data_IF_342567390357
#
_entry.id   IF_342567390357
#
_cell.length_a   1.000
_cell.length_b   1.000
_cell.length_c   1.000
_cell.angle_alpha   90.00
_cell.angle_beta   90.00
_cell.angle_gamma   90.00
#
_symmetry.space_group_name_H-M   'P 1'
#
loop_
_entity.id
_entity.type
_entity.pdbx_description
1 polymer ?
#
# COMPACT_ATOMS: atom_id res chain seq x y z
N UNK A 1 19.35 -3.22 -0.82
CA UNK A 1 17.91 -3.58 -1.65
C UNK A 1 16.76 -3.09 -1.06
N UNK A 2 15.41 -2.61 -2.02
CA UNK A 2 13.89 -2.31 -1.63
C UNK A 2 13.40 -3.18 -1.47
N UNK A 3 12.83 -3.03 -0.16
CA UNK A 3 11.23 -3.83 -0.01
C UNK A 3 9.93 -2.59 0.49
N UNK A 4 9.13 -3.16 0.00
CA UNK A 4 7.48 -2.41 0.55
C UNK A 4 7.44 -3.39 1.84
N UNK A 5 6.89 -3.16 2.90
CA UNK A 5 6.43 -3.64 3.89
C UNK A 5 4.82 -3.19 4.26
N UNK A 6 4.19 -4.22 4.52
CA UNK A 6 2.39 -3.62 3.88
C UNK A 6 1.66 -4.23 5.59
N UNK A 7 1.48 -3.46 5.54
CA UNK A 7 0.63 -4.02 7.21
C UNK A 7 -0.80 -4.09 6.99
N UNK A 8 -1.69 -4.85 7.47
CA UNK A 8 -2.85 -5.05 7.54
C UNK A 8 -3.26 -4.56 8.08
N UNK A 9 -5.04 -4.06 7.44
CA UNK A 9 -5.61 -3.20 9.03
C UNK A 9 -6.50 -3.80 10.26
N UNK A 10 -6.71 -3.61 11.17
CA UNK A 10 -6.95 -4.13 12.10
C UNK A 10 -8.49 -3.56 12.58
N UNK A 11 -9.05 -4.41 13.04
CA UNK A 11 -10.78 -3.94 13.58
C UNK A 11 -11.03 -2.92 14.11
N UNK A 12 -10.14 -1.99 14.99
CA UNK A 12 -9.82 -0.94 15.38
C UNK A 12 -9.59 0.38 14.42
N UNK A 13 -8.80 0.26 13.16
CA UNK A 13 -8.40 1.47 12.23
C UNK A 13 -9.61 1.04 11.79
N UNK A 14 -10.20 0.04 10.98
CA UNK A 14 -11.05 -0.02 10.56
C UNK A 14 -12.26 0.01 11.08
N UNK A 15 -12.84 0.23 12.09
CA UNK A 15 -13.92 1.38 13.08
C UNK A 15 -13.43 2.85 12.79
N UNK A 16 -12.18 3.20 12.10
CA UNK A 16 -11.75 4.66 12.35
C UNK A 16 -11.18 5.35 13.63
N UNK A 17 -11.29 4.43 14.57
CA UNK A 17 -10.51 4.73 15.74
C UNK A 17 -8.91 5.52 15.77
N UNK A 18 -8.96 6.60 16.26
CA UNK A 18 -7.54 7.21 16.55
C UNK A 18 -6.32 6.37 17.31
N UNK A 19 -5.63 6.10 16.60
CA UNK A 19 -4.39 5.33 17.85
C UNK A 19 -4.29 6.34 19.11
N UNK A 20 -3.77 5.70 19.67
CA UNK A 20 -3.10 6.28 21.71
C UNK A 20 -2.02 7.46 20.78
N UNK A 21 -1.91 8.55 21.39
CA UNK A 21 -0.61 9.47 21.04
C UNK A 21 0.66 9.01 21.03
N UNK A 22 0.42 8.44 22.28
CA UNK A 22 1.86 7.58 23.01
C UNK A 22 2.28 6.64 21.68
N UNK A 23 1.14 5.97 21.31
CA UNK A 23 1.89 4.74 19.96
C UNK A 23 1.90 5.60 18.56
N UNK A 24 1.55 6.60 18.62
CA UNK A 24 1.71 7.73 17.09
C UNK A 24 3.25 8.14 17.54
N UNK A 25 3.23 8.45 18.96
CA UNK A 25 4.86 9.16 19.07
C UNK A 25 5.91 8.29 19.04
N UNK A 26 5.76 7.40 20.01
CA UNK A 26 6.62 5.91 19.75
C UNK A 26 6.89 5.33 18.38
N UNK A 27 5.94 5.03 17.41
CA UNK A 27 5.95 4.74 16.28
C UNK A 27 6.72 5.90 14.91
N UNK A 28 6.52 7.32 15.36
CA UNK A 28 7.14 8.04 15.19
C UNK A 28 8.82 8.30 15.17
N UNK A 29 8.88 8.16 16.73
CA UNK A 29 10.88 7.96 16.70
C UNK A 29 11.60 6.71 16.25
N UNK A 30 10.64 5.82 16.19
CA UNK A 30 11.28 4.38 15.36
C UNK A 30 11.02 4.51 13.93
N UNK A 31 10.51 4.91 13.37
CA UNK A 31 10.09 5.23 11.70
C UNK A 31 11.16 6.31 11.81
N UNK A 32 11.22 7.53 12.52
CA UNK A 32 11.98 8.74 12.12
C UNK A 32 13.71 8.43 11.97
N UNK A 33 14.02 7.34 12.96
CA UNK A 33 15.38 6.64 13.59
C UNK A 33 15.76 6.66 11.73
N UNK A 34 15.04 5.74 11.14
CA UNK A 34 15.25 4.98 9.42
C UNK A 34 15.72 5.90 8.53
N UNK A 35 14.69 6.79 8.87
CA UNK A 35 14.53 8.09 7.75
C UNK A 35 15.82 8.57 7.96
N UNK A 36 16.45 9.04 8.86
CA UNK A 36 17.47 9.51 9.47
C UNK A 36 19.13 9.36 8.42
N UNK A 37 18.70 7.83 8.73
CA UNK A 37 19.74 6.51 8.23
C UNK A 37 19.81 6.68 6.67
N UNK A 38 18.41 7.61 6.05
CA UNK A 38 18.46 6.95 4.75
C UNK A 38 17.70 6.04 3.76
N UNK A 39 17.12 4.95 5.14
CA UNK A 39 16.54 4.09 4.93
C UNK A 39 15.39 3.49 4.51
N UNK A 40 14.63 4.63 5.55
CA UNK A 40 13.01 4.51 5.07
C UNK A 40 13.14 5.74 3.52
N UNK A 41 12.55 4.99 2.65
CA UNK A 41 12.38 5.83 1.64
C UNK A 41 10.97 6.47 1.24
N UNK A 42 9.77 6.09 2.04
CA UNK A 42 8.60 6.00 1.91
C UNK A 42 7.65 5.48 2.92
N UNK A 43 6.49 5.92 3.00
CA UNK A 43 5.48 5.03 4.10
C UNK A 43 4.15 6.18 4.41
N UNK A 44 3.37 5.59 4.58
CA UNK A 44 2.02 5.79 5.08
C UNK A 44 1.08 4.86 5.91
N UNK A 45 0.08 5.35 6.54
CA UNK A 45 -1.01 5.03 6.88
C UNK A 45 -2.16 5.14 5.75
N UNK A 46 -3.09 4.03 5.45
CA UNK A 46 -4.23 4.50 4.67
C UNK A 46 -5.38 4.68 5.71
N UNK A 47 -6.37 4.78 5.11
CA UNK A 47 -7.56 5.30 5.59
C UNK A 47 -8.49 4.16 6.04
N UNK A 48 -9.38 3.93 7.05
CA UNK A 48 -10.47 3.05 6.80
C UNK A 48 -11.27 2.28 5.45
N UNK A 49 -11.68 1.39 5.43
CA UNK A 49 -12.16 1.12 4.10
C UNK A 49 -13.07 2.00 3.73
N UNK A 50 -13.85 2.59 4.57
CA UNK A 50 -15.35 3.94 4.17
C UNK A 50 -15.05 5.01 3.36
N UNK A 51 -13.68 4.82 3.40
CA UNK A 51 -12.86 6.01 3.17
C UNK A 51 -12.30 5.75 1.67
N UNK A 52 -12.46 4.52 1.16
CA UNK A 52 -12.07 3.88 0.34
C UNK A 52 -12.90 3.79 -1.29
N UNK A 53 -12.30 3.58 -2.55
CA UNK A 53 -13.18 3.25 -3.24
C UNK A 53 -12.31 2.26 -4.39
N UNK A 54 -12.89 1.12 -4.65
CA UNK A 54 -12.54 -0.09 -5.91
C UNK A 54 -13.13 -0.20 -6.77
N UNK A 55 -12.25 -0.41 -7.98
CA UNK A 55 -12.69 -0.25 -9.49
C UNK A 55 -12.48 -1.82 -9.57
N UNK A 56 -13.65 -2.58 -10.18
CA UNK A 56 -13.40 -3.87 -10.67
C UNK A 56 -13.48 -4.00 -12.25
N UNK A 57 -12.93 -4.08 -13.02
CA UNK A 57 -12.71 -4.63 -14.71
C UNK A 57 -13.13 -5.62 -14.99
N UNK A 58 -13.59 -6.06 -15.55
CA UNK A 58 -14.28 -7.14 -16.44
C UNK A 58 -15.54 -7.35 -17.58
N UNK A 59 -14.22 -8.10 -18.72
CA UNK A 59 -14.82 -7.56 -20.32
C UNK A 59 -14.69 -6.22 -20.78
N UNK A 60 -13.93 -5.01 -20.28
CA UNK A 60 -13.95 -3.90 -20.74
C UNK A 60 -14.47 -3.05 -20.04
N UNK A 61 -15.63 -3.98 -19.49
CA UNK A 61 -16.30 -2.96 -18.54
C UNK A 61 -16.13 -2.25 -16.90
N UNK A 62 -15.75 -1.29 -16.70
CA UNK A 62 -15.81 -0.98 -15.01
C UNK A 62 -16.78 -0.53 -14.18
N UNK A 63 -16.95 -1.34 -12.88
CA UNK A 63 -17.94 -0.88 -12.08
C UNK A 63 -16.84 -0.54 -11.12
N UNK A 64 -17.28 0.45 -9.94
CA UNK A 64 -17.35 1.24 -9.06
C UNK A 64 -18.05 0.63 -7.36
N UNK A 65 -17.01 0.40 -6.60
CA UNK A 65 -17.74 0.11 -5.22
C UNK A 65 -17.14 1.20 -4.27
N UNK A 66 -17.80 2.09 -3.66
CA UNK A 66 -17.34 2.59 -2.67
C UNK A 66 -17.28 1.92 -1.81
N UNK A 67 -16.53 2.25 -0.03
CA UNK A 67 -16.94 1.21 0.98
C UNK A 67 -17.83 1.94 1.66
N UNK A 68 -18.32 1.17 2.85
CA UNK A 68 -16.91 0.43 3.53
C UNK A 68 -17.06 -1.34 2.94
N UNK A 69 -16.54 -1.59 2.61
CA UNK A 69 -16.60 -3.32 2.24
C UNK A 69 -15.11 -3.84 3.06
N UNK A 70 -15.14 -5.29 2.94
CA UNK A 70 -14.22 -6.00 3.40
C UNK A 70 -13.10 -6.57 2.24
N UNK A 71 -11.75 -6.76 2.45
CA UNK A 71 -10.95 -7.05 1.63
C UNK A 71 -11.23 -8.70 1.25
N UNK A 72 -10.40 -8.66 -0.11
CA UNK A 72 -10.73 -9.55 -1.19
C UNK A 72 -9.88 -9.53 -2.09
N UNK A 73 -8.73 -10.89 -2.26
CA UNK A 73 -7.72 -10.87 -3.18
C UNK A 73 -6.91 -9.54 -2.71
N UNK A 74 -6.18 -9.41 -1.68
CA UNK A 74 -5.24 -8.40 -1.29
C UNK A 74 -3.87 -8.73 -1.53
N UNK A 75 -3.45 -9.48 -2.33
CA UNK A 75 -2.51 -9.53 -3.07
C UNK A 75 -1.56 -8.50 -3.73
N UNK A 76 -1.25 -7.34 -3.48
CA UNK A 76 -0.56 -6.28 -4.49
C UNK A 76 0.29 -6.80 -5.56
N UNK A 77 0.43 -6.25 -6.82
CA UNK A 77 1.23 -6.57 -7.72
C UNK A 77 2.16 -5.18 -8.01
N UNK A 78 1.31 -4.10 -7.81
CA UNK A 78 2.14 -2.40 -8.26
C UNK A 78 0.89 -1.45 -7.06
N UNK A 79 1.87 -0.30 -6.83
CA UNK A 79 1.40 0.82 -6.20
C UNK A 79 1.91 2.12 -6.98
N UNK A 80 0.87 2.99 -7.04
CA UNK A 80 1.31 4.35 -7.75
C UNK A 80 0.44 5.25 -6.52
N UNK A 81 1.36 6.38 -5.80
CA UNK A 81 1.04 7.43 -5.19
C UNK A 81 0.61 8.69 -5.85
N UNK A 82 -0.50 9.09 -5.90
CA UNK A 82 -0.87 10.06 -6.64
C UNK A 82 -1.08 11.05 -6.22
N UNK A 83 -1.00 12.86 -6.22
CA UNK A 83 -1.14 13.52 -5.73
C UNK A 83 -2.00 14.56 -6.28
N UNK A 84 -3.33 14.43 -6.07
CA UNK A 84 -4.58 15.08 -6.87
C UNK A 84 -5.41 16.50 -6.57
N UNK A 85 -6.15 17.24 -7.03
CA UNK A 85 -6.97 18.56 -6.82
C UNK A 85 -8.16 17.42 -5.81
N UNK A 86 -8.43 16.35 -6.93
CA UNK A 86 -10.36 15.56 -6.58
C UNK A 86 -10.03 14.20 -6.45
N UNK A 87 -10.62 13.86 -5.79
CA UNK A 87 -10.84 12.07 -5.42
C UNK A 87 -11.56 11.66 -7.60
N UNK A 88 -12.03 12.45 -8.16
CA UNK A 88 -12.36 11.89 -9.51
C UNK A 88 -11.44 12.42 -10.28
N UNK A 89 -10.49 13.08 -9.90
CA UNK A 89 -8.92 13.34 -11.09
C UNK A 89 -8.92 11.76 -10.60
N UNK A 90 -8.40 11.51 -9.43
CA UNK A 90 -7.69 10.16 -9.25
C UNK A 90 -8.50 9.09 -9.65
N UNK A 91 -9.74 8.55 -9.64
CA UNK A 91 -10.72 7.76 -10.36
C UNK A 91 -10.63 8.01 -12.22
N UNK A 92 -9.89 9.22 -12.37
CA UNK A 92 -10.23 9.24 -13.74
C UNK A 92 -9.19 8.77 -14.42
N UNK A 93 -7.91 8.69 -13.58
CA UNK A 93 -6.27 8.54 -13.50
C UNK A 93 -6.39 6.43 -13.67
N UNK A 94 -7.29 6.27 -12.36
CA UNK A 94 -7.40 5.27 -12.26
C UNK A 94 -8.24 4.16 -13.27
N UNK A 95 -9.02 4.64 -13.92
CA UNK A 95 -9.87 3.83 -14.91
C UNK A 95 -9.08 3.83 -16.16
N UNK A 96 -8.33 4.46 -16.29
CA UNK A 96 -7.33 4.93 -17.62
C UNK A 96 -6.28 3.64 -17.19
N UNK A 97 -5.81 3.55 -16.14
CA UNK A 97 -4.70 2.71 -15.56
C UNK A 97 -5.67 0.87 -16.20
N UNK A 98 -6.36 0.95 -15.40
CA UNK A 98 -7.11 -0.30 -15.33
C UNK A 98 -7.77 -0.80 -16.47
N UNK A 99 -8.19 0.19 -17.41
CA UNK A 99 -8.42 -0.25 -19.01
C UNK A 99 -6.91 -0.72 -19.48
N UNK A 100 -6.06 -0.46 -19.01
CA UNK A 100 -4.29 -0.89 -19.67
C UNK A 100 -4.49 -2.40 -19.14
N UNK A 101 -4.88 -2.38 -17.71
CA UNK A 101 -4.38 -4.07 -17.32
C UNK A 101 -5.42 -4.74 -17.45
N UNK A 102 -6.48 -4.13 -18.29
CA UNK A 102 -8.00 -5.40 -18.43
C UNK A 102 -8.60 -5.63 -17.37
N UNK A 103 -9.16 -7.01 -17.09
CA UNK A 103 -9.53 -7.95 -16.00
C UNK A 103 -8.79 -7.80 -14.61
N UNK A 104 -9.38 -6.89 -13.45
CA UNK A 104 -8.55 -6.96 -12.56
C UNK A 104 -9.60 -5.92 -11.40
N UNK A 105 -8.64 -5.85 -10.50
CA UNK A 105 -9.00 -4.71 -9.60
C UNK A 105 -7.69 -3.99 -9.18
N UNK A 106 -8.26 -3.16 -8.53
CA UNK A 106 -7.95 -1.71 -8.37
C UNK A 106 -8.41 -1.29 -6.75
N UNK A 107 -7.62 -0.96 -6.23
CA UNK A 107 -8.26 -0.13 -4.85
C UNK A 107 -7.51 1.68 -4.80
N UNK A 108 -8.41 2.40 -3.92
CA UNK A 108 -7.78 3.51 -4.19
C UNK A 108 -8.41 4.30 -2.63
N UNK A 109 -7.18 4.77 -2.26
CA UNK A 109 -7.16 4.25 -0.31
C UNK A 109 -6.39 5.53 -0.57
N UNK A 110 -7.18 6.90 0.27
CA UNK A 110 -6.62 8.19 0.98
C UNK A 110 -5.17 7.60 2.02
N UNK A 111 -4.79 8.39 1.58
CA UNK A 111 -3.51 8.65 2.62
C UNK A 111 -3.83 8.88 4.13
N UNK A 112 -3.10 8.44 4.89
CA UNK A 112 -3.30 9.34 6.39
C UNK A 112 -1.90 10.22 6.12
N UNK A 113 -2.49 11.55 6.41
CA UNK A 113 -1.39 12.83 6.36
C UNK A 113 -0.99 13.34 8.09
N UNK A 114 -0.57 13.58 8.27
CA UNK A 114 -0.42 14.52 9.94
C UNK A 114 -1.56 15.24 10.82
N UNK A 115 -2.05 15.53 9.69
CA UNK A 115 -3.62 16.35 10.28
C UNK A 115 -4.50 15.48 10.41
N UNK A 116 -4.81 14.49 9.69
CA UNK A 116 -5.44 13.13 9.55
C UNK A 116 -5.58 12.37 11.08
N UNK A 117 -4.27 12.73 11.74
CA UNK A 117 -4.38 11.73 12.78
C UNK A 117 -3.85 12.63 14.00
N UNK A 118 -3.83 14.07 13.69
CA UNK A 118 -3.91 14.76 15.13
C UNK A 118 -3.04 15.52 15.29
N UNK A 119 -1.35 15.24 14.91
CA UNK A 119 -0.41 15.58 14.96
C UNK A 119 0.03 16.88 14.82
N UNK A 120 -1.10 17.62 13.82
CA UNK A 120 -0.97 18.88 13.27
C UNK A 120 -2.52 19.20 12.62
N UNK A 121 -2.63 20.95 12.96
CA UNK A 121 -3.72 21.53 11.96
C UNK A 121 -3.53 20.98 10.33
N UNK A 122 -4.86 20.92 8.99
CA UNK A 122 -4.06 20.87 8.11
C UNK A 122 -3.80 22.44 8.04
N UNK A 123 -2.94 22.11 6.47
CA UNK A 123 -2.22 23.42 5.99
C UNK A 123 -3.90 23.84 4.99
N UNK A 124 -3.79 25.15 5.09
CA UNK A 124 -4.58 25.84 3.68
C UNK A 124 -4.58 25.30 2.33
N UNK A 125 -5.40 24.66 1.81
CA UNK A 125 -5.64 23.68 0.72
C UNK A 125 -4.76 22.39 1.07
N UNK A 126 -4.99 21.31 2.01
CA UNK A 126 -4.27 20.31 1.59
C UNK A 126 -4.42 19.54 0.96
N UNK A 127 -3.10 18.99 0.63
CA UNK A 127 -2.85 17.76 -0.86
C UNK A 127 -3.82 16.53 -0.31
N UNK A 128 -4.72 16.44 -1.15
CA UNK A 128 -5.35 15.37 -1.35
C UNK A 128 -4.28 13.81 -2.40
N UNK A 129 -3.53 12.93 -1.53
CA UNK A 129 -2.68 12.05 -1.74
C UNK A 129 -3.26 10.86 -1.59
N UNK A 130 -3.54 10.11 -2.61
CA UNK A 130 -4.38 8.86 -3.08
C UNK A 130 -3.11 7.58 -3.45
N UNK A 131 -3.45 6.26 -2.57
CA UNK A 131 -2.57 5.54 -2.92
C UNK A 131 -3.46 4.43 -3.75
N UNK A 132 -3.11 3.99 -5.23
CA UNK A 132 -3.96 3.22 -6.02
C UNK A 132 -2.83 2.07 -5.71
N UNK A 133 -4.01 0.86 -5.27
CA UNK A 133 -3.14 -0.33 -5.38
C UNK A 133 -3.89 -1.49 -6.19
N UNK A 134 -2.96 -2.00 -6.95
CA UNK A 134 -2.96 -2.54 -8.38
C UNK A 134 -3.10 -4.19 -8.08
N UNK A 135 -4.08 -4.74 -7.83
CA UNK A 135 -3.96 -6.20 -7.74
C UNK A 135 -3.74 -7.66 -8.56
N UNK A 136 -2.63 -8.08 -7.99
CA UNK A 136 -2.22 -9.54 -9.10
C UNK A 136 -2.67 -10.71 -9.28
N UNK A 137 -3.58 -11.10 -10.19
CA UNK A 137 -4.01 -12.26 -10.45
C UNK A 137 -3.02 -13.24 -10.47
N UNK A 138 -3.07 -14.34 -10.82
CA UNK A 138 -2.43 -15.61 -11.00
C UNK A 138 -1.64 -15.87 -11.90
N UNK A 139 -1.98 -15.26 -13.10
CA UNK A 139 -0.91 -14.83 -14.52
C UNK A 139 -0.10 -13.81 -14.05
N UNK A 140 -0.11 -12.67 -13.46
CA UNK A 140 0.40 -11.62 -13.27
C UNK A 140 2.00 -12.28 -11.33
N UNK A 141 1.17 -12.94 -11.14
CA UNK A 141 1.83 -13.18 -9.85
C UNK A 141 2.92 -14.63 -10.83
N UNK A 142 2.22 -15.26 -11.62
CA UNK A 142 3.42 -16.34 -12.24
C UNK A 142 4.54 -15.71 -13.33
N UNK A 143 4.46 -14.97 -13.92
CA UNK A 143 4.71 -14.58 -15.33
C UNK A 143 4.88 -13.20 -15.00
N UNK A 144 4.35 -12.09 -14.50
CA UNK A 144 4.63 -11.03 -14.74
C UNK A 144 3.43 -10.75 -15.72
N UNK A 145 3.18 -9.16 -16.26
CA UNK A 145 2.91 -8.49 -17.31
C UNK A 145 3.16 -9.01 -18.67
N UNK A 146 2.52 -8.96 -18.79
CA UNK A 146 3.31 -8.89 -21.07
C UNK A 146 4.17 -7.52 -21.53
N UNK A 147 5.02 -7.52 -22.33
CA UNK A 147 5.65 -6.31 -22.57
C UNK A 147 4.83 -5.43 -22.99
N UNK A 148 3.85 -5.35 -23.77
CA UNK A 148 2.90 -4.09 -24.66
C UNK A 148 2.14 -3.79 -23.43
N UNK A 149 1.60 -4.59 -22.05
CA UNK A 149 0.55 -4.05 -21.05
C UNK A 149 1.85 -2.91 -20.23
N UNK A 150 2.78 -3.48 -20.05
CA UNK A 150 3.94 -2.76 -19.25
C UNK A 150 4.74 -1.23 -19.98
N UNK A 151 5.32 -1.45 -21.77
CA UNK A 151 5.03 -0.50 -22.19
C UNK A 151 3.51 0.80 -21.65
N UNK A 152 2.59 0.43 -22.00
CA UNK A 152 1.55 1.18 -21.89
C UNK A 152 1.42 1.94 -20.92
N UNK A 153 1.70 1.12 -19.86
CA UNK A 153 1.70 1.44 -18.09
C UNK A 153 2.65 2.55 -17.99
N UNK A 154 3.71 2.11 -18.65
CA UNK A 154 4.71 3.78 -18.62
C UNK A 154 4.59 4.20 -19.04
N UNK A 155 4.38 4.55 -20.74
CA UNK A 155 3.60 5.76 -21.35
C UNK A 155 2.69 6.16 -19.99
N UNK A 156 1.85 5.75 -19.56
CA UNK A 156 0.79 6.56 -18.84
C UNK A 156 0.98 7.24 -17.34
N UNK A 157 2.49 6.22 -17.20
CA UNK A 157 3.09 6.95 -16.11
C UNK A 157 3.80 8.31 -16.24
N UNK A 158 4.31 7.93 -17.60
CA UNK A 158 5.54 9.56 -18.30
C UNK A 158 4.10 10.56 -18.46
N UNK A 159 3.10 10.11 -18.81
CA UNK A 159 1.72 11.50 -18.28
C UNK A 159 1.58 11.93 -16.94
N UNK A 160 0.91 11.13 -16.47
CA UNK A 160 0.75 11.14 -14.81
C UNK A 160 1.96 11.91 -14.13
N UNK A 161 3.47 11.95 -14.48
CA UNK A 161 4.14 12.58 -14.26
C UNK A 161 4.39 13.85 -14.82
N UNK A 162 4.21 14.18 -16.49
CA UNK A 162 4.11 15.45 -16.88
C UNK A 162 2.82 16.50 -16.45
N UNK A 163 1.94 15.07 -16.07
CA UNK A 163 0.70 16.24 -15.42
C UNK A 163 0.99 16.75 -13.72
N UNK A 164 2.52 16.23 -13.36
CA UNK A 164 2.37 16.34 -11.95
C UNK A 164 1.44 15.56 -10.68
N UNK A 165 1.12 14.43 -11.25
CA UNK A 165 0.14 13.73 -10.42
C UNK A 165 0.59 12.78 -9.87
N UNK A 166 2.06 11.83 -10.73
CA UNK A 166 2.52 10.69 -10.29
C UNK A 166 3.41 11.34 -9.00
N UNK A 167 3.74 11.27 -7.93
CA UNK A 167 4.40 11.05 -6.93
C UNK A 167 5.43 10.19 -6.79
N UNK A 168 4.72 8.81 -7.09
CA UNK A 168 5.67 7.31 -6.80
C UNK A 168 4.67 6.67 -8.13
N UNK A 169 6.00 5.29 -8.39
CA UNK A 169 5.33 3.98 -8.31
C UNK A 169 6.09 2.90 -8.11
N UNK A 170 5.63 2.25 -7.58
CA UNK A 170 6.14 0.55 -7.23
C UNK A 170 5.96 -0.48 -8.13
N UNK A 171 6.75 -1.20 -8.22
CA UNK A 171 5.94 -2.63 -8.87
C UNK A 171 6.76 -3.57 -7.76
N UNK A 172 6.04 -4.46 -7.30
CA UNK A 172 6.34 -5.67 -6.46
C UNK A 172 6.69 -6.80 -7.21
N UNK A 173 7.82 -7.55 -7.00
CA UNK A 173 8.05 -8.92 -7.55
C UNK A 173 7.53 -9.73 -6.93
N UNK A 174 7.20 -11.22 -7.86
CA UNK A 174 5.79 -11.96 -7.02
C UNK A 174 6.23 -12.25 -6.03
N UNK A 175 4.81 -12.77 -4.78
CA UNK A 175 4.96 -13.14 -3.45
C UNK A 175 6.27 -14.48 -3.37
N UNK A 176 6.42 -15.23 -4.05
CA UNK A 176 7.14 -15.81 -3.95
C UNK A 176 8.71 -15.62 -3.43
N UNK A 177 8.81 -14.33 -3.75
CA UNK A 177 10.04 -14.02 -3.14
C UNK A 177 9.88 -13.66 -2.11
N UNK A 178 8.19 -12.71 -1.47
CA UNK A 178 8.07 -12.19 -0.13
C UNK A 178 8.10 -13.00 1.19
N UNK A 179 7.87 -12.45 1.86
CA UNK A 179 7.44 -13.02 3.26
C UNK A 179 6.00 -12.57 3.43
N UNK A 180 5.50 -13.29 4.72
CA UNK A 180 4.54 -12.65 5.11
C UNK A 180 4.54 -13.02 6.97
N UNK A 181 4.74 -11.87 7.92
CA UNK A 181 4.80 -12.33 9.17
C UNK A 181 3.20 -12.03 9.74
N UNK A 182 2.99 -12.97 10.51
CA UNK A 182 2.14 -12.98 11.80
C UNK A 182 2.76 -12.83 12.49
N UNK A 183 2.29 -11.75 13.47
CA UNK A 183 2.61 -11.58 15.04
C UNK A 183 1.46 -11.57 15.77
N UNK A 184 1.25 -12.43 17.07
CA UNK A 184 0.33 -12.65 17.88
C UNK A 184 0.71 -12.95 18.98
N UNK A 185 0.29 -12.07 20.25
CA UNK A 185 0.64 -12.60 21.68
C UNK A 185 2.13 -12.69 21.60
N UNK A 186 2.70 -11.61 21.04
CA UNK A 186 4.49 -11.94 21.19
C UNK A 186 5.24 -13.04 20.43
N UNK A 187 4.79 -13.97 20.07
CA UNK A 187 5.05 -15.02 18.89
C UNK A 187 4.85 -14.55 17.34
N UNK A 188 6.17 -14.33 16.71
CA UNK A 188 6.43 -14.51 15.35
C UNK A 188 6.52 -15.32 14.56
N UNK A 189 5.55 -15.66 13.64
CA UNK A 189 5.28 -16.59 12.78
C UNK A 189 5.76 -15.80 11.13
N UNK A 190 6.74 -16.82 10.33
CA UNK A 190 7.15 -15.76 9.02
C UNK A 190 6.93 -17.06 8.14
N UNK A 191 5.82 -16.90 7.28
CA UNK A 191 5.50 -17.68 6.23
C UNK A 191 6.66 -17.34 4.79
N UNK A 192 6.83 -18.58 4.06
CA UNK A 192 7.27 -17.83 3.11
C UNK A 192 6.75 -18.12 1.92
N UNK A 193 7.17 -17.28 0.73
CA UNK A 193 5.76 -17.01 -0.23
C UNK A 193 6.44 -18.66 -1.06
N UNK A 194 5.54 -18.63 -2.18
CA UNK A 194 4.25 -17.68 -2.76
C UNK A 194 2.80 -18.12 -1.65
N UNK A 195 2.64 -17.09 -1.18
CA UNK A 195 0.97 -17.08 -0.50
C UNK A 195 0.13 -16.23 -0.95
N UNK A 196 -0.96 -16.89 -0.25
CA UNK A 196 -2.53 -17.39 -0.82
C UNK A 196 -3.14 -15.83 -0.76
N UNK A 197 -4.05 -15.00 -1.28
CA UNK A 197 -4.36 -14.18 -0.98
C UNK A 197 -4.66 -13.85 0.29
N UNK A 198 -4.74 -12.26 0.56
CA UNK A 198 -4.93 -11.90 2.42
C UNK A 198 -6.37 -11.29 2.08
N UNK A 199 -7.43 -11.45 3.07
CA UNK A 199 -8.96 -11.30 3.29
C UNK A 199 -8.97 -9.82 3.91
N UNK A 200 -7.62 -9.11 4.30
CA UNK A 200 -7.47 -8.06 5.44
C UNK A 200 -7.21 -6.92 4.28
N UNK A 201 -7.41 -5.82 4.34
CA UNK A 201 -7.43 -4.60 3.89
C UNK A 201 -5.94 -4.27 4.24
N UNK A 202 -5.06 -3.87 3.14
CA UNK A 202 -3.64 -2.82 3.58
C UNK A 202 -3.73 -1.55 4.56
N UNK A 203 -3.76 -1.52 5.64
CA UNK A 203 -3.70 -0.60 6.77
C UNK A 203 -2.75 0.52 6.35
N UNK A 204 -1.45 0.28 5.59
CA UNK A 204 -0.45 1.17 5.54
C UNK A 204 0.73 0.40 4.94
N UNK A 205 1.71 1.17 4.89
CA UNK A 205 3.14 0.79 3.82
C UNK A 205 4.04 1.52 4.48
N UNK A 206 5.19 1.12 4.08
CA UNK A 206 6.34 1.64 4.21
C UNK A 206 7.60 0.68 3.11
N UNK A 207 8.34 1.80 2.76
CA UNK A 207 9.39 1.47 1.36
C UNK A 207 10.68 1.61 2.17
N UNK A 208 11.58 0.43 2.15
CA UNK A 208 12.66 0.58 2.87
C UNK A 208 14.00 -0.05 2.21
N UNK A 209 15.16 0.68 2.02
CA UNK A 209 15.92 0.33 1.38
C UNK A 209 17.15 -0.44 2.54
N UNK A 210 17.72 -1.75 2.92
CA UNK A 210 18.67 -2.11 3.40
C UNK A 210 18.93 -3.02 2.75
N UNK A 211 19.62 -3.79 3.57
CA UNK A 211 20.85 -4.44 3.19
C UNK A 211 20.50 -6.16 2.37
N UNK A 212 19.00 -6.35 3.28
CA UNK A 212 18.54 -7.46 2.46
C UNK A 212 17.50 -8.04 3.80
N UNK A 213 16.99 -9.19 2.85
CA UNK A 213 15.53 -9.84 3.98
C UNK A 213 15.63 -9.99 5.37
N UNK A 214 16.89 -10.54 5.70
CA UNK A 214 16.89 -10.40 7.19
C UNK A 214 16.68 -9.06 7.73
N UNK A 215 17.42 -8.37 7.65
CA UNK A 215 17.21 -7.12 7.96
C UNK A 215 15.52 -6.14 7.95
N UNK A 216 15.04 -5.95 7.22
CA UNK A 216 13.68 -5.90 6.27
C UNK A 216 13.10 -7.06 7.96
N UNK A 217 12.93 -8.10 8.34
CA UNK A 217 12.52 -9.02 9.20
C UNK A 217 12.29 -8.39 10.49
N UNK A 218 13.98 -8.00 11.03
CA UNK A 218 13.87 -7.58 12.37
C UNK A 218 13.37 -6.23 12.49
N UNK A 219 13.25 -5.60 11.29
CA UNK A 219 12.49 -3.94 10.99
C UNK A 219 10.76 -4.62 11.31
N UNK A 220 10.28 -5.04 10.67
CA UNK A 220 8.94 -5.55 11.06
C UNK A 220 8.84 -5.80 12.39
N UNK A 221 9.21 -6.86 13.16
CA UNK A 221 9.58 -7.45 14.31
C UNK A 221 9.47 -6.39 15.64
N UNK A 222 10.21 -5.07 15.70
CA UNK A 222 10.46 -3.96 16.06
C UNK A 222 9.20 -3.37 15.75
N UNK A 223 8.54 -3.14 14.48
CA UNK A 223 7.00 -2.32 14.31
C UNK A 223 6.14 -3.26 15.22
N UNK A 224 5.71 -4.49 14.83
CA UNK A 224 4.85 -5.39 15.56
C UNK A 224 5.08 -5.33 17.10
N UNK A 225 6.39 -5.27 17.71
CA UNK A 225 6.41 -4.96 19.10
C UNK A 225 6.05 -3.42 19.89
N UNK A 226 6.00 -2.73 18.98
CA UNK A 226 5.54 -1.05 19.03
C UNK A 226 4.17 -1.31 18.98
N UNK A 227 3.52 -2.10 17.79
CA UNK A 227 2.05 -1.82 18.15
C UNK A 227 0.97 -2.69 18.89
N UNK A 228 2.00 -3.19 18.81
CA UNK A 228 0.92 -4.69 20.01
C UNK A 228 0.23 -5.41 19.57
N UNK A 229 -0.78 -6.57 20.22
CA UNK A 229 -1.15 -7.14 19.66
C UNK A 229 -0.75 -8.39 18.53
N UNK A 230 -1.72 -8.13 17.71
CA UNK A 230 -2.03 -9.28 16.55
C UNK A 230 -1.97 -8.28 15.52
N UNK A 231 -0.69 -8.51 14.15
CA UNK A 231 -0.11 -7.91 13.37
C UNK A 231 0.43 -9.24 11.64
N UNK A 232 -0.49 -8.68 11.14
CA UNK A 232 0.08 -8.93 9.38
C UNK A 232 0.82 -8.38 8.89
N UNK A 233 2.05 -8.83 8.60
CA UNK A 233 2.64 -8.00 7.37
C UNK A 233 3.01 -8.36 6.26
N UNK A 234 3.10 -8.08 5.21
CA UNK A 234 3.83 -8.67 4.04
C UNK A 234 4.47 -7.54 3.49
N UNK A 235 5.52 -8.76 3.22
CA UNK A 235 6.84 -7.75 3.14
C UNK A 235 7.11 -8.40 1.44
N UNK A 236 7.73 -7.50 0.55
CA UNK A 236 7.21 -7.39 -0.62
C UNK A 236 9.00 -6.59 -1.02
N UNK A 237 9.45 -7.30 -2.23
CA UNK A 237 10.44 -7.19 -3.26
C UNK A 237 10.28 -5.86 -4.09
N UNK A 238 10.88 -4.65 -4.12
CA UNK A 238 10.27 -3.90 -5.21
C UNK A 238 10.98 -3.76 -6.25
N UNK A 239 10.95 -4.01 -7.51
CA UNK A 239 11.81 -4.30 -8.72
C UNK A 239 12.43 -2.91 -8.71
#
# INVERSE_FOLDING_TARGET
>A
MKFMMMHKNDPKTEAGEMPPMELVHEMGQFIGGYAQQGKLLDGAGLGASKTRTRLTFRNGEASVLHGPYAGQHELPASTLLLKVATRDEAMAWAKRYGTILGDGEIELGKVNEPWDIGIMPPPPNPPLQILLIDKADAATEATGRTAEKTAAIAALKDEMTQAGVLVRSLNLQPSAKGKRLLFTQNVLQVIDGPFSESKELIGGFAVMDVSGMDEILEICKRCAEILGGTLEVDVRLVE
#
